data_IF_605025769805
#
_entry.id   IF_605025769805
#
_cell.length_a   1.000
_cell.length_b   1.000
_cell.length_c   1.000
_cell.angle_alpha   90.00
_cell.angle_beta   90.00
_cell.angle_gamma   90.00
#
_symmetry.space_group_name_H-M   'P 1'
#
loop_
_entity.id
_entity.type
_entity.pdbx_description
1 polymer ?
#
# COMPACT_ATOMS: atom_id res chain seq x y z
N UNK A 1 4.92 13.14 -9.26
CA UNK A 1 4.27 13.52 -8.00
C UNK A 1 3.50 11.84 -7.80
N UNK A 2 3.55 11.52 -6.73
CA UNK A 2 3.08 10.18 -6.01
C UNK A 2 1.69 10.11 -6.25
N UNK A 3 1.00 9.17 -6.88
CA UNK A 3 -0.56 8.53 -7.54
C UNK A 3 -0.78 7.61 -6.32
N UNK A 4 -1.44 8.31 -5.21
CA UNK A 4 -2.01 7.30 -4.30
C UNK A 4 -2.85 6.94 -4.65
N UNK A 5 -4.09 6.91 -5.61
CA UNK A 5 -5.55 6.40 -6.06
C UNK A 5 -4.96 4.89 -7.27
N UNK A 6 -3.92 5.38 -8.31
CA UNK A 6 -3.48 4.26 -8.90
C UNK A 6 -2.89 2.93 -8.14
N UNK A 7 -1.82 3.85 -7.08
CA UNK A 7 -0.94 2.57 -6.44
C UNK A 7 -2.52 1.68 -5.20
N UNK A 8 -3.55 2.40 -4.97
CA UNK A 8 -4.82 1.69 -4.45
C UNK A 8 -5.51 0.39 -5.52
N UNK A 9 -5.39 1.12 -6.96
CA UNK A 9 -5.79 0.76 -7.78
C UNK A 9 -5.20 -1.14 -8.48
N UNK A 10 -3.89 -0.77 -8.33
CA UNK A 10 -2.83 -1.61 -8.91
C UNK A 10 -2.85 -2.60 -7.50
N UNK A 11 -2.94 -2.03 -6.32
CA UNK A 11 -2.90 -3.07 -5.62
C UNK A 11 -4.31 -4.23 -5.26
N UNK A 12 -5.57 -3.25 -4.86
CA UNK A 12 -6.81 -3.71 -5.11
C UNK A 12 -6.93 -4.85 -6.29
N UNK A 13 -6.62 -4.06 -7.22
CA UNK A 13 -7.02 -5.07 -8.71
C UNK A 13 -6.27 -6.32 -8.43
N UNK A 14 -5.14 -6.19 -8.04
CA UNK A 14 -3.91 -7.35 -7.79
C UNK A 14 -4.76 -8.71 -6.60
N UNK A 15 -4.99 -8.12 -5.61
CA UNK A 15 -5.62 -8.92 -4.55
C UNK A 15 -6.91 -9.36 -5.14
N UNK A 16 -7.83 -8.69 -5.64
CA UNK A 16 -8.88 -8.96 -6.46
C UNK A 16 -8.59 -10.30 -7.20
N UNK A 17 -7.68 -10.32 -7.88
CA UNK A 17 -7.62 -11.59 -8.86
C UNK A 17 -6.76 -12.78 -8.57
N UNK A 18 -6.66 -12.77 -7.27
CA UNK A 18 -6.49 -13.81 -6.30
C UNK A 18 -7.09 -14.89 -5.54
N UNK A 19 -7.96 -13.20 -5.05
CA UNK A 19 -8.96 -13.73 -3.72
C UNK A 19 -10.43 -13.94 -4.29
N UNK A 20 -10.72 -13.27 -5.32
CA UNK A 20 -12.12 -13.20 -5.56
C UNK A 20 -12.74 -12.04 -4.86
N UNK A 21 -12.25 -11.42 -3.87
CA UNK A 21 -12.98 -10.84 -3.08
C UNK A 21 -12.83 -9.67 -3.67
N UNK A 22 -14.14 -8.65 -3.20
CA UNK A 22 -13.91 -7.25 -3.19
C UNK A 22 -12.80 -6.49 -2.18
N UNK A 23 -12.29 -5.72 -2.70
CA UNK A 23 -11.43 -4.79 -2.18
C UNK A 23 -11.63 -3.17 -1.91
N UNK A 24 -11.66 -2.61 -0.49
CA UNK A 24 -12.34 -1.77 -0.09
C UNK A 24 -11.49 -0.70 0.58
N UNK A 25 -11.55 0.04 0.68
CA UNK A 25 -10.57 1.31 1.62
C UNK A 25 -11.68 1.36 2.55
N UNK A 26 -10.83 1.42 3.76
CA UNK A 26 -11.56 1.13 5.03
C UNK A 26 -11.61 2.95 5.40
N UNK A 27 -13.26 3.17 6.37
CA UNK A 27 -13.44 4.55 6.73
C UNK A 27 -13.70 5.22 5.51
N UNK A 28 -14.45 4.95 4.78
CA UNK A 28 -15.00 5.50 3.67
C UNK A 28 -16.53 6.06 4.56
N UNK A 29 -16.92 7.47 4.53
CA UNK A 29 -17.75 7.90 5.08
C UNK A 29 -19.66 7.57 3.63
N UNK A 30 -20.36 6.75 4.03
CA UNK A 30 -20.87 6.53 3.32
C UNK A 30 -20.54 5.32 2.04
N UNK A 31 -19.72 4.31 2.32
CA UNK A 31 -19.34 3.73 1.70
C UNK A 31 -20.41 2.67 1.79
N UNK A 32 -20.69 1.86 0.44
CA UNK A 32 -21.39 0.79 0.49
C UNK A 32 -20.92 -0.78 0.90
N UNK A 33 -21.02 -1.56 2.16
CA UNK A 33 -20.33 -2.40 2.78
C UNK A 33 -20.58 -3.55 1.72
N UNK A 34 -19.45 -4.15 1.15
CA UNK A 34 -19.58 -5.39 0.12
C UNK A 34 -20.11 -6.86 0.89
N UNK A 35 -21.08 -7.77 -0.12
CA UNK A 35 -20.78 -8.98 0.97
C UNK A 35 -19.92 -9.90 1.43
N UNK A 36 -20.25 -10.16 2.31
CA UNK A 36 -18.61 -11.84 2.58
C UNK A 36 -18.61 -12.24 1.97
N UNK A 37 -17.55 -12.92 1.40
CA UNK A 37 -16.43 -11.78 2.81
C UNK A 37 -15.76 -11.02 1.44
N UNK A 38 -15.14 -9.85 1.81
CA UNK A 38 -14.68 -8.81 1.06
C UNK A 38 -13.26 -8.57 2.39
N UNK A 39 -12.29 -7.42 1.93
CA UNK A 39 -10.67 -7.22 2.20
C UNK A 39 -11.56 -6.03 2.06
N UNK A 40 -11.20 -5.36 3.53
CA UNK A 40 -10.98 -3.88 3.56
C UNK A 40 -8.79 -3.50 3.83
N UNK A 41 -8.79 -2.58 3.78
CA UNK A 41 -7.40 -1.81 3.35
C UNK A 41 -7.24 -0.28 4.21
N UNK A 42 -5.85 0.01 5.12
CA UNK A 42 -6.03 1.38 5.73
C UNK A 42 -4.71 1.67 5.14
N UNK A 43 -4.28 2.69 5.11
CA UNK A 43 -2.90 3.10 4.64
C UNK A 43 -2.56 3.86 6.45
N UNK A 44 -1.76 2.97 7.35
CA UNK A 44 -1.04 3.18 8.57
C UNK A 44 -0.44 4.37 8.70
N UNK A 45 0.39 4.36 8.09
CA UNK A 45 1.63 5.90 7.75
C UNK A 45 1.86 5.98 6.09
N UNK A 46 2.63 6.51 5.91
CA UNK A 46 3.81 7.43 4.54
C UNK A 46 4.64 7.84 5.06
N UNK A 47 5.86 7.27 5.19
CA UNK A 47 7.23 8.15 5.49
C UNK A 47 7.99 8.05 4.23
N UNK A 48 9.41 8.84 4.60
CA UNK A 48 10.05 9.41 3.35
C UNK A 48 11.19 9.18 3.80
N UNK A 49 12.49 9.02 3.79
CA UNK A 49 13.71 8.70 3.99
C UNK A 49 14.61 9.87 3.69
N UNK A 50 14.42 11.15 4.29
CA UNK A 50 15.22 12.00 3.77
C UNK A 50 17.14 11.62 3.59
N UNK A 51 17.31 12.31 2.53
CA UNK A 51 18.82 12.53 2.63
C UNK A 51 19.30 11.29 1.40
N UNK A 52 18.25 10.92 1.02
CA UNK A 52 18.65 9.83 -0.22
C UNK A 52 17.68 9.86 -1.59
N UNK A 53 17.97 11.43 -2.18
CA UNK A 53 18.09 11.15 -3.68
C UNK A 53 18.93 10.01 -4.51
N UNK A 54 18.50 9.13 -5.01
CA UNK A 54 19.02 8.69 -6.07
C UNK A 54 19.04 9.51 -7.66
N UNK A 55 19.90 9.72 -7.92
CA UNK A 55 20.20 10.49 -8.79
C UNK A 55 20.47 9.15 -10.30
N UNK A 56 19.64 9.10 -11.10
CA UNK A 56 19.88 7.86 -12.43
C UNK A 56 19.12 8.59 -13.99
N UNK A 57 19.91 9.15 -14.49
CA UNK A 57 19.71 8.81 -15.60
C UNK A 57 19.04 10.92 -15.61
N UNK A 58 19.59 11.98 -14.72
CA UNK A 58 19.29 12.90 -14.31
C UNK A 58 17.74 13.28 -14.01
N UNK A 59 17.29 11.90 -13.54
CA UNK A 59 15.89 12.04 -12.78
C UNK A 59 16.57 11.71 -10.71
N UNK A 60 15.80 12.39 -9.68
CA UNK A 60 15.91 11.91 -8.50
C UNK A 60 14.89 11.27 -8.09
N UNK A 61 15.03 10.10 -7.73
CA UNK A 61 13.97 9.01 -7.00
C UNK A 61 14.31 8.97 -5.50
N UNK A 62 13.23 9.35 -4.81
CA UNK A 62 12.94 8.95 -3.44
C UNK A 62 11.89 7.89 -3.30
N UNK A 63 12.39 6.91 -2.57
CA UNK A 63 11.44 5.72 -2.30
C UNK A 63 10.35 5.98 -1.16
N UNK A 64 9.44 5.63 -1.19
CA UNK A 64 8.35 6.32 0.10
C UNK A 64 8.16 4.87 0.58
N UNK A 65 8.13 5.04 2.20
CA UNK A 65 7.65 3.76 3.02
C UNK A 65 6.42 3.59 3.23
N UNK A 66 5.54 2.59 2.98
CA UNK A 66 4.08 3.07 3.71
C UNK A 66 3.76 1.50 3.98
N UNK A 67 2.96 1.78 5.26
CA UNK A 67 2.68 0.34 6.10
C UNK A 67 1.04 0.71 6.11
N UNK A 68 0.72 -0.83 5.27
CA UNK A 68 -0.50 -0.65 4.96
C UNK A 68 -1.20 -2.24 5.58
N UNK A 69 -2.63 -1.49 6.72
CA UNK A 69 -2.97 -2.73 7.10
C UNK A 69 -4.40 -3.80 6.54
N UNK A 70 -4.22 -4.72 5.90
CA UNK A 70 -4.90 -5.38 5.45
C UNK A 70 -5.89 -6.14 6.52
N UNK A 71 -7.86 -6.32 6.48
CA UNK A 71 -8.29 -6.93 7.16
C UNK A 71 -9.31 -7.71 6.42
N UNK A 72 -9.46 -8.76 6.47
CA UNK A 72 -10.24 -9.86 5.85
C UNK A 72 -11.61 -9.67 6.80
N UNK A 73 -12.85 -9.64 5.94
CA UNK A 73 -14.47 -9.69 6.92
C UNK A 73 -15.16 -10.51 6.43
N UNK A 74 -16.17 -11.41 7.25
CA UNK A 74 -16.13 -12.63 6.52
C UNK A 74 -17.13 -13.26 7.82
N UNK A 75 -18.59 -13.99 7.13
CA UNK A 75 -19.09 -14.62 8.28
C UNK A 75 -19.20 -16.15 8.71
N UNK A 76 -17.52 -16.97 7.92
CA UNK A 76 -17.02 -18.07 8.21
C UNK A 76 -15.91 -18.13 8.33
N UNK A 77 -15.21 -18.20 9.89
CA UNK A 77 -13.55 -18.43 9.98
C UNK A 77 -12.88 -18.88 9.18
N UNK A 78 -12.59 -20.20 9.07
CA UNK A 78 -12.15 -20.97 8.14
C UNK A 78 -12.08 -19.84 6.83
N UNK A 79 -13.26 -19.60 6.08
CA UNK A 79 -13.19 -18.81 4.83
C UNK A 79 -12.24 -17.72 5.15
N UNK A 80 -12.84 -16.64 6.04
CA UNK A 80 -11.91 -15.43 6.19
C UNK A 80 -10.28 -16.16 6.31
N UNK A 81 -10.05 -17.02 6.82
CA UNK A 81 -9.01 -17.60 7.38
C UNK A 81 -7.98 -18.05 5.76
N UNK A 82 -8.72 -18.91 5.18
CA UNK A 82 -8.42 -18.82 3.76
C UNK A 82 -8.14 -17.40 2.60
N UNK A 83 -8.91 -16.85 2.74
CA UNK A 83 -8.70 -15.75 2.39
C UNK A 83 -7.59 -14.79 2.54
N UNK A 84 -7.61 -14.62 3.80
CA UNK A 84 -6.26 -13.99 4.37
C UNK A 84 -4.92 -14.42 4.17
N UNK A 85 -5.13 -15.71 4.09
CA UNK A 85 -3.37 -16.63 3.55
C UNK A 85 -3.25 -16.34 2.35
N UNK A 86 -4.39 -16.46 1.08
CA UNK A 86 -4.12 -15.79 -0.05
C UNK A 86 -3.42 -14.66 -0.11
N UNK A 87 -4.44 -13.62 -0.22
CA UNK A 87 -3.97 -11.99 0.20
C UNK A 87 -2.21 -12.32 0.17
N UNK A 88 -2.19 -13.24 1.79
CA UNK A 88 -0.68 -12.73 2.25
C UNK A 88 0.29 -13.49 1.67
N UNK A 89 0.13 -14.31 0.65
CA UNK A 89 0.91 -15.33 0.15
C UNK A 89 1.33 -14.58 -1.87
N UNK A 90 0.23 -13.90 -2.07
CA UNK A 90 0.27 -12.91 -3.12
C UNK A 90 1.11 -12.10 -2.94
N UNK A 91 1.02 -11.35 -1.69
CA UNK A 91 2.01 -10.04 -1.09
C UNK A 91 3.58 -10.46 -1.22
N UNK A 92 3.52 -11.76 -0.36
CA UNK A 92 4.95 -12.11 -0.15
C UNK A 92 5.52 -13.12 -1.07
N UNK A 93 4.99 -13.32 -2.61
CA UNK A 93 5.85 -13.96 -3.28
C UNK A 93 5.21 -13.74 -4.42
N UNK A 94 3.55 -14.44 -5.01
CA UNK A 94 3.44 -14.26 -6.16
C UNK A 94 2.57 -13.32 -7.02
N UNK A 95 2.63 -11.93 -5.99
CA UNK A 95 2.11 -10.55 -6.62
C UNK A 95 3.52 -9.84 -6.61
N UNK A 96 4.53 -10.24 -6.47
CA UNK A 96 5.85 -9.04 -6.48
C UNK A 96 6.16 -8.70 -7.45
N UNK A 97 6.34 -9.39 -8.79
CA UNK A 97 6.98 -9.21 -10.42
C UNK A 97 5.54 -7.92 -10.52
N UNK A 98 4.55 -8.11 -10.99
CA UNK A 98 3.28 -7.27 -10.87
C UNK A 98 3.38 -6.06 -9.62
N UNK A 99 3.72 -6.23 -8.72
CA UNK A 99 3.81 -5.41 -8.04
C UNK A 99 4.88 -4.54 -8.44
N UNK A 100 5.88 -4.96 -8.85
CA UNK A 100 7.18 -4.28 -9.33
C UNK A 100 7.46 -3.47 -10.33
N UNK A 101 6.74 -4.07 -11.52
CA UNK A 101 6.39 -3.30 -12.86
C UNK A 101 5.47 -2.30 -12.39
N UNK A 102 4.90 -1.88 -11.54
CA UNK A 102 4.20 -0.98 -11.24
C UNK A 102 5.08 -0.02 -10.21
N UNK A 103 5.86 -0.08 -10.11
CA UNK A 103 6.57 0.47 -9.04
C UNK A 103 6.67 0.43 -7.49
N UNK A 104 5.83 -0.56 -6.80
CA UNK A 104 5.58 -1.10 -5.63
C UNK A 104 6.81 -2.46 -5.09
N UNK A 105 7.17 -2.31 -4.01
CA UNK A 105 7.52 -3.38 -4.09
C UNK A 105 7.57 -4.05 -2.51
N UNK A 106 7.47 -5.18 -2.68
CA UNK A 106 6.96 -5.49 -1.16
C UNK A 106 7.82 -5.83 -0.05
N UNK A 107 8.52 -4.96 1.40
CA UNK A 107 9.25 -5.34 1.57
C UNK A 107 9.37 -5.86 3.12
N UNK A 108 8.01 -6.00 3.60
CA UNK A 108 7.31 -7.46 4.90
C UNK A 108 5.91 -7.14 4.48
N UNK A 109 5.30 -8.70 4.97
CA UNK A 109 3.84 -8.90 5.11
C UNK A 109 4.33 -9.54 6.83
N UNK A 110 3.59 -8.98 7.73
CA UNK A 110 3.24 -9.72 9.28
C UNK A 110 2.39 -10.80 9.38
N UNK A 111 1.85 -11.45 10.28
CA UNK A 111 1.16 -12.61 10.80
C UNK A 111 -0.24 -11.83 10.67
N UNK A 112 -1.15 -12.99 10.68
CA UNK A 112 -2.22 -13.08 10.29
C UNK A 112 -2.71 -13.38 11.92
N UNK A 113 -3.52 -12.25 12.63
CA UNK A 113 -3.76 -12.15 13.15
C UNK A 113 -5.43 -12.12 13.36
N UNK A 114 -6.35 -12.77 14.52
CA UNK A 114 -7.94 -12.54 14.58
C UNK A 114 -7.95 -11.09 15.28
N UNK A 115 -8.98 -10.44 14.87
CA UNK A 115 -9.33 -8.96 14.73
C UNK A 115 -11.26 -8.86 15.00
N UNK A 116 -11.91 -10.56 15.68
CA UNK A 116 -12.60 -10.86 15.66
C UNK A 116 -13.84 -9.25 16.52
N UNK A 117 -15.01 -9.02 16.41
CA UNK A 117 -15.74 -7.66 17.16
C UNK A 117 -16.93 -8.76 17.35
N UNK A 118 -17.34 -9.31 18.89
CA UNK A 118 -18.16 -9.23 19.06
C UNK A 118 -19.76 -8.49 18.75
N UNK A 119 -20.77 -8.45 18.08
CA UNK A 119 -21.79 -7.94 17.46
C UNK A 119 -22.81 -8.63 17.81
N UNK A 120 -24.22 -8.05 18.72
CA UNK A 120 -24.53 -8.18 19.45
C UNK A 120 -25.99 -9.08 18.82
N UNK A 121 -25.32 -9.36 17.27
CA UNK A 121 -26.60 -10.19 16.50
C UNK A 121 -25.95 -11.25 15.88
N UNK A 122 -24.60 -11.58 15.58
CA UNK A 122 -24.40 -12.36 15.03
C UNK A 122 -22.47 -12.29 15.33
N UNK A 123 -21.35 -13.64 14.70
CA UNK A 123 -19.96 -13.40 14.59
C UNK A 123 -20.11 -12.58 13.05
N UNK A 124 -19.32 -11.67 13.11
CA UNK A 124 -18.58 -11.24 12.57
C UNK A 124 -17.22 -11.32 12.47
N UNK A 125 -15.96 -12.64 11.70
CA UNK A 125 -14.88 -13.11 11.84
C UNK A 125 -13.88 -11.95 11.08
N UNK A 126 -13.04 -11.35 11.74
CA UNK A 126 -11.93 -10.35 10.73
C UNK A 126 -10.46 -11.06 11.37
N UNK A 127 -10.22 -11.20 10.24
CA UNK A 127 -8.89 -12.07 9.90
C UNK A 127 -7.66 -11.02 9.42
N UNK A 128 -6.62 -9.95 10.07
CA UNK A 128 -6.00 -9.20 9.46
C UNK A 128 -4.48 -9.60 9.66
N UNK A 129 -3.89 -8.15 8.43
CA UNK A 129 -2.14 -8.39 8.55
C UNK A 129 -1.86 -7.29 7.92
N UNK A 130 -0.50 -7.13 8.42
CA UNK A 130 -0.01 -5.54 8.14
C UNK A 130 1.00 -5.98 6.54
N UNK A 131 1.21 -5.17 5.64
CA UNK A 131 2.67 -4.84 5.06
C UNK A 131 3.05 -3.78 4.79
N UNK A 132 4.42 -3.76 4.87
CA UNK A 132 5.57 -2.53 4.17
C UNK A 132 6.02 -2.62 3.00
N UNK A 133 5.60 -1.47 2.18
CA UNK A 133 5.64 -1.22 0.77
C UNK A 133 6.78 -0.03 0.60
N UNK A 134 7.81 -0.34 -0.41
CA UNK A 134 8.48 0.95 -0.75
C UNK A 134 7.93 1.08 -2.76
N UNK A 135 7.37 2.11 -2.56
CA UNK A 135 6.76 3.27 -3.51
C UNK A 135 7.87 4.04 -4.58
N UNK A 136 8.23 3.73 -5.74
CA UNK A 136 9.29 4.58 -6.08
C UNK A 136 9.21 5.73 -6.83
N UNK A 137 9.31 7.04 -6.29
CA UNK A 137 8.78 8.01 -6.42
C UNK A 137 9.62 8.91 -6.92
N UNK A 138 9.33 9.25 -8.27
CA UNK A 138 10.24 10.09 -9.49
C UNK A 138 10.11 11.53 -9.07
N UNK A 139 10.57 12.22 -8.93
CA UNK A 139 10.70 13.53 -8.30
C UNK A 139 11.77 14.28 -9.99
N UNK A 140 10.57 15.15 -10.25
CA UNK A 140 11.28 16.28 -11.42
C UNK A 140 11.81 17.16 -10.90
N UNK A 141 13.42 17.29 -11.31
CA UNK A 141 14.48 18.37 -10.84
C UNK A 141 13.28 19.54 -11.64
N UNK A 142 13.04 20.70 -10.20
CA UNK A 142 12.79 22.14 -10.71
C UNK A 142 14.17 22.56 -11.45
N UNK A 143 13.78 23.19 -12.54
CA UNK A 143 15.06 23.89 -12.84
C UNK A 143 15.57 25.09 -11.86
N UNK A 144 17.02 24.55 -11.23
CA UNK A 144 17.10 25.47 -10.67
C UNK A 144 18.32 26.48 -10.84
N UNK A 145 17.59 27.38 -11.63
CA UNK A 145 18.00 28.50 -12.19
C UNK A 145 19.47 28.89 -11.36
N UNK A 146 20.53 28.15 -11.79
CA UNK A 146 21.82 28.01 -10.95
C UNK A 146 22.79 29.94 -11.42
N UNK A 147 22.74 30.80 -10.34
CA UNK A 147 23.38 32.03 -10.51
C UNK A 147 24.60 31.48 -10.97
N UNK A 148 24.75 31.97 -12.25
CA UNK A 148 26.72 31.96 -12.93
C UNK A 148 27.78 32.89 -12.50
N UNK A 149 27.31 33.88 -11.33
CA UNK A 149 27.97 35.18 -11.52
C UNK A 149 27.55 35.55 -10.17
N UNK A 150 28.62 35.68 -9.25
CA UNK A 150 28.51 36.55 -7.77
C UNK A 150 29.67 37.68 -8.27
N UNK A 151 29.15 39.24 -8.53
CA UNK A 151 30.00 40.34 -8.47
C UNK A 151 30.50 40.53 -7.16
N UNK A 152 31.58 40.07 -7.61
CA UNK A 152 32.23 39.80 -5.63
C UNK A 152 33.09 41.94 -5.90
N UNK A 153 32.08 42.79 -5.63
CA UNK A 153 33.18 43.90 -5.27
C UNK A 153 34.28 44.04 -4.49
N UNK A 154 35.34 44.35 -4.72
CA UNK A 154 36.50 44.70 -3.79
C UNK A 154 36.49 46.11 -3.32
N UNK A 155 36.63 45.99 -1.91
CA UNK A 155 36.82 46.70 -1.19
C UNK A 155 38.19 46.50 -0.42
#
# INVERSE_FOLDING_TARGET
MIDQEKINIVIAGGLNAVTGCEIVKSNLANARIPPYPYISFTVLNTDTKKGTYSVSGGQQYMPITQTWSFTVQGDRDNEAQMVAMKAKDWLEESGRLYLNDNGIVVQSVGAITSRDTLLTIGYEYRKGFDAVLSIMNAVEDQDIETIDQAEIKKE
#
